data_IF_095555267643
#
_entry.id   IF_095555267643
#
_cell.length_a   1.000
_cell.length_b   1.000
_cell.length_c   1.000
_cell.angle_alpha   90.00
_cell.angle_beta   90.00
_cell.angle_gamma   90.00
#
_symmetry.space_group_name_H-M   'P 1'
#
loop_
_entity.id
_entity.type
_entity.pdbx_description
1 polymer ?
#
# COMPACT_ATOMS: atom_id res chain seq x y z
N UNK A 1 48.61 -27.35 -4.95
CA UNK A 1 49.42 -26.86 -4.07
C UNK A 1 48.31 -26.47 -2.64
N UNK A 2 48.23 -27.82 -1.66
CA UNK A 2 47.25 -26.93 -0.77
C UNK A 2 47.65 -26.01 0.33
N UNK A 3 46.89 -25.56 0.69
CA UNK A 3 46.74 -25.03 1.87
C UNK A 3 45.53 -24.47 2.80
N UNK A 4 44.90 -25.23 3.37
CA UNK A 4 44.51 -25.58 4.91
C UNK A 4 44.55 -24.51 5.60
N UNK A 5 43.67 -24.51 6.66
CA UNK A 5 43.16 -24.09 8.27
C UNK A 5 42.80 -22.76 8.00
N UNK A 6 41.71 -22.46 9.46
CA UNK A 6 41.14 -22.74 10.05
C UNK A 6 39.81 -22.49 10.63
N UNK A 7 39.15 -23.32 11.44
CA UNK A 7 38.05 -23.05 12.27
C UNK A 7 38.72 -22.07 13.40
N UNK A 8 37.82 -21.19 13.87
CA UNK A 8 38.29 -20.68 15.67
C UNK A 8 36.64 -20.48 16.01
N UNK A 9 36.43 -21.65 16.79
CA UNK A 9 34.53 -21.58 17.78
C UNK A 9 35.07 -20.58 18.62
N UNK A 10 34.53 -19.86 19.07
CA UNK A 10 34.13 -19.57 20.60
C UNK A 10 32.99 -19.17 21.39
N UNK A 11 32.69 -19.75 21.91
CA UNK A 11 31.12 -20.16 23.05
C UNK A 11 31.55 -19.39 23.88
N UNK A 12 30.38 -19.00 24.70
CA UNK A 12 29.69 -18.66 25.92
C UNK A 12 29.68 -17.67 26.87
N UNK A 13 28.91 -17.03 26.78
CA UNK A 13 28.95 -16.83 28.41
C UNK A 13 27.29 -16.21 28.90
N UNK A 14 26.28 -17.69 29.27
CA UNK A 14 25.30 -16.63 29.95
C UNK A 14 25.51 -16.38 31.47
N UNK A 15 24.99 -15.36 31.66
CA UNK A 15 24.68 -14.44 32.99
C UNK A 15 23.12 -14.45 33.49
N UNK A 16 22.58 -15.40 34.14
CA UNK A 16 21.48 -15.49 34.71
C UNK A 16 22.04 -14.07 36.05
N UNK A 17 20.80 -13.56 36.30
CA UNK A 17 20.69 -12.95 37.97
C UNK A 17 19.09 -12.60 38.17
N UNK A 18 18.87 -13.91 38.97
CA UNK A 18 17.52 -13.54 39.94
C UNK A 18 18.08 -13.41 41.38
N UNK A 19 17.47 -11.92 41.66
CA UNK A 19 17.33 -11.97 42.94
C UNK A 19 16.00 -10.70 42.92
N UNK A 20 15.18 -11.06 44.00
CA UNK A 20 14.81 -11.36 45.33
C UNK A 20 13.21 -10.69 45.93
N UNK A 21 13.00 -11.73 46.37
CA UNK A 21 11.58 -11.37 47.15
C UNK A 21 11.89 -10.34 48.60
N UNK A 22 10.85 -9.57 48.99
CA UNK A 22 10.88 -9.32 50.15
C UNK A 22 9.66 -8.36 50.56
N UNK A 23 8.55 -8.52 50.64
CA UNK A 23 8.28 -8.77 52.32
C UNK A 23 6.77 -7.93 52.38
N UNK A 24 6.03 -7.60 52.98
CA UNK A 24 4.69 -7.35 53.45
C UNK A 24 4.80 -5.95 54.02
N UNK A 25 3.67 -5.15 54.72
CA UNK A 25 2.49 -5.36 55.52
C UNK A 25 1.78 -4.90 55.85
N UNK A 26 1.06 -5.13 55.97
CA UNK A 26 -0.63 -4.37 55.92
C UNK A 26 -1.02 -3.23 56.25
N UNK A 27 -2.29 -2.55 55.53
CA UNK A 27 -2.83 -1.17 56.84
C UNK A 27 -3.80 -0.68 55.70
N UNK A 28 -5.21 -0.90 55.66
CA UNK A 28 -6.65 -0.23 56.13
C UNK A 28 -6.77 1.08 55.30
N UNK A 29 -7.56 1.13 54.55
CA UNK A 29 -9.00 2.14 54.28
C UNK A 29 -8.25 3.52 54.33
N UNK A 30 -9.07 3.68 53.00
CA UNK A 30 -10.52 4.78 53.10
C UNK A 30 -10.22 5.42 51.76
N UNK A 31 -11.96 5.45 51.49
CA UNK A 31 -12.42 5.60 50.38
C UNK A 31 -11.83 6.94 49.87
N UNK A 32 -12.09 7.16 48.32
CA UNK A 32 -12.03 8.60 47.81
C UNK A 32 -12.12 8.17 46.14
N UNK A 33 -13.90 8.46 45.82
CA UNK A 33 -14.14 8.68 44.26
C UNK A 33 -12.90 9.64 43.47
N UNK A 34 -12.75 9.68 42.64
CA UNK A 34 -11.78 10.61 41.69
C UNK A 34 -11.94 9.66 40.22
N UNK A 35 -12.87 10.26 39.38
CA UNK A 35 -12.84 9.59 38.27
C UNK A 35 -11.46 9.96 36.93
N UNK A 36 -10.88 9.25 37.43
CA UNK A 36 -9.42 9.36 36.39
C UNK A 36 -9.88 8.76 35.06
N UNK A 37 -10.54 9.39 34.27
CA UNK A 37 -10.33 9.00 33.10
C UNK A 37 -8.97 8.23 32.44
N UNK A 38 -8.98 7.13 32.33
CA UNK A 38 -7.90 6.30 32.15
C UNK A 38 -7.80 6.29 30.52
N UNK A 39 -6.59 7.27 30.05
CA UNK A 39 -6.41 7.88 28.72
C UNK A 39 -6.07 6.23 28.27
N UNK A 40 -6.94 5.55 27.12
CA UNK A 40 -6.73 4.09 26.86
C UNK A 40 -5.14 4.26 26.32
N UNK A 41 -4.34 3.51 26.67
CA UNK A 41 -3.14 3.25 26.46
C UNK A 41 -3.12 2.52 24.75
N UNK A 42 -3.33 3.68 23.59
CA UNK A 42 -3.36 3.38 22.24
C UNK A 42 -1.97 1.81 21.87
N UNK A 43 -2.50 0.80 21.86
CA UNK A 43 -2.00 -0.52 22.18
C UNK A 43 -0.64 -0.37 20.99
N UNK A 44 0.42 -0.78 21.19
CA UNK A 44 1.52 -0.86 20.37
C UNK A 44 1.01 -2.72 20.23
N UNK A 45 -0.53 -2.16 18.66
CA UNK A 45 -0.41 -3.44 17.82
C UNK A 45 0.99 -2.58 16.82
N UNK A 46 0.83 -3.94 16.67
CA UNK A 46 2.04 -4.10 15.08
C UNK A 46 1.44 -3.25 14.11
N UNK A 47 2.03 -1.68 13.50
CA UNK A 47 1.97 -0.78 12.11
C UNK A 47 1.69 -1.79 11.06
N UNK A 48 0.23 -1.85 10.09
CA UNK A 48 -0.04 -2.50 8.96
C UNK A 48 0.90 -1.43 8.02
N UNK A 49 1.79 -2.40 7.55
CA UNK A 49 2.80 -1.71 6.87
C UNK A 49 2.02 -2.12 5.06
N UNK A 50 2.13 -1.00 4.19
CA UNK A 50 1.60 -0.38 3.25
C UNK A 50 2.62 0.33 2.02
N UNK A 51 2.72 -1.04 0.91
CA UNK A 51 3.33 0.03 -0.36
C UNK A 51 2.46 0.70 -1.26
N UNK A 52 2.88 1.59 -1.84
CA UNK A 52 1.57 2.47 -2.44
C UNK A 52 2.39 2.47 -3.75
N UNK A 53 2.06 2.11 -4.97
CA UNK A 53 2.96 2.40 -6.37
C UNK A 53 1.74 3.54 -6.88
N UNK A 54 1.82 4.86 -7.42
CA UNK A 54 1.11 5.19 -8.13
C UNK A 54 2.08 6.22 -9.46
N UNK A 55 1.50 6.87 -9.84
CA UNK A 55 2.07 7.84 -11.03
C UNK A 55 2.71 8.93 -10.59
N UNK A 56 3.33 9.42 -11.39
CA UNK A 56 3.97 10.70 -11.15
C UNK A 56 2.99 12.32 -9.92
N UNK A 57 3.00 12.35 -8.63
CA UNK A 57 2.26 13.56 -8.74
C UNK A 57 2.19 14.64 -9.08
N UNK A 58 3.19 14.88 -9.98
CA UNK A 58 3.94 16.33 -10.99
C UNK A 58 2.71 16.32 -11.87
N UNK A 59 2.50 14.96 -12.16
CA UNK A 59 1.44 14.67 -13.90
C UNK A 59 -0.23 15.33 -14.07
N UNK A 60 -0.45 15.44 -13.26
CA UNK A 60 -2.08 16.40 -12.91
C UNK A 60 -1.92 16.72 -11.47
N UNK A 61 -3.17 17.62 -11.83
CA UNK A 61 -3.63 18.08 -10.41
C UNK A 61 -4.36 17.20 -9.64
N UNK A 62 -5.21 16.11 -10.60
CA UNK A 62 -5.78 14.59 -9.75
C UNK A 62 -4.85 14.11 -8.57
N UNK A 63 -3.48 13.76 -9.70
CA UNK A 63 -2.43 13.05 -8.88
C UNK A 63 -1.52 13.49 -8.12
N UNK A 64 -1.60 15.17 -7.75
CA UNK A 64 -1.10 15.85 -6.57
C UNK A 64 -2.55 15.17 -5.26
N UNK A 65 -3.65 16.05 -5.41
CA UNK A 65 -4.61 15.79 -5.28
C UNK A 65 -4.78 14.09 -4.08
N UNK A 66 -4.57 13.35 -5.18
CA UNK A 66 -4.47 11.93 -4.55
C UNK A 66 -3.38 11.47 -3.58
N UNK A 67 -2.29 12.12 -4.50
CA UNK A 67 -0.98 12.05 -3.34
C UNK A 67 -1.03 11.99 -1.72
N UNK A 68 -1.86 13.86 -2.03
CA UNK A 68 -1.59 14.14 -0.42
C UNK A 68 -2.80 13.64 0.29
N UNK A 69 -4.02 13.22 -0.34
CA UNK A 69 -5.04 12.44 0.64
C UNK A 69 -4.00 10.89 0.97
N UNK A 70 -3.41 9.92 0.06
CA UNK A 70 -3.16 9.27 0.88
C UNK A 70 -2.05 9.81 1.73
N UNK A 71 -0.77 10.31 1.78
CA UNK A 71 -0.06 10.67 2.89
C UNK A 71 -0.44 11.36 3.81
N UNK A 72 -1.82 11.87 4.27
CA UNK A 72 -2.89 12.18 4.68
C UNK A 72 -3.44 11.03 5.85
N UNK A 73 -4.09 9.95 5.21
CA UNK A 73 -4.61 8.66 5.75
C UNK A 73 -3.33 7.93 5.97
N UNK A 74 -2.62 7.46 5.34
CA UNK A 74 -1.41 6.41 5.54
C UNK A 74 -0.42 6.56 6.51
N UNK A 75 -0.84 7.16 7.66
CA UNK A 75 0.50 7.48 8.58
C UNK A 75 0.44 6.63 9.99
N UNK A 76 1.30 6.75 10.72
CA UNK A 76 1.84 6.06 11.82
C UNK A 76 0.36 6.34 13.35
N UNK A 77 0.11 7.27 13.08
CA UNK A 77 -0.89 7.76 13.80
C UNK A 77 -2.08 7.18 13.72
N UNK A 78 -2.31 6.84 12.37
CA UNK A 78 -3.30 6.15 11.84
C UNK A 78 -3.36 4.26 12.27
N UNK A 79 -2.25 3.94 12.23
CA UNK A 79 -2.09 2.30 12.45
C UNK A 79 -1.05 2.06 11.33
N UNK A 80 -0.68 3.16 10.40
CA UNK A 80 0.10 2.35 9.22
C UNK A 80 1.16 2.46 9.06
N UNK A 81 2.37 1.88 8.53
CA UNK A 81 3.81 2.05 8.28
C UNK A 81 3.48 1.78 6.61
N UNK A 82 3.37 3.57 5.86
CA UNK A 82 3.27 3.44 4.61
C UNK A 82 4.60 4.09 3.75
N UNK A 83 4.81 2.89 2.64
CA UNK A 83 6.05 3.47 1.48
C UNK A 83 5.46 3.71 0.35
N UNK A 84 6.09 4.57 -0.05
CA UNK A 84 5.30 5.26 -1.31
C UNK A 84 6.45 4.81 -2.57
N UNK A 85 5.92 4.76 -3.77
CA UNK A 85 6.87 4.57 -5.42
C UNK A 85 6.40 5.34 -6.24
N UNK A 86 6.67 6.23 -7.09
CA UNK A 86 6.17 6.78 -8.13
C UNK A 86 6.93 6.81 -9.27
N UNK A 87 6.69 6.28 -10.59
CA UNK A 87 6.88 6.12 -11.66
C UNK A 87 5.90 6.28 -12.84
N UNK A 88 6.49 6.75 -13.75
CA UNK A 88 5.21 6.66 -15.17
C UNK A 88 5.92 5.77 -16.06
N UNK A 89 6.90 4.39 -15.48
CA UNK A 89 7.66 3.23 -16.25
C UNK A 89 7.27 2.19 -15.73
N UNK A 90 6.35 1.48 -16.18
CA UNK A 90 5.78 -0.41 -15.81
C UNK A 90 6.66 -1.14 -15.39
N UNK A 91 8.45 -1.36 -15.79
CA UNK A 91 9.32 -1.93 -15.54
C UNK A 91 9.96 -1.13 -14.17
N UNK A 92 9.36 0.09 -13.67
CA UNK A 92 10.24 0.85 -12.34
C UNK A 92 9.17 0.29 -11.37
N UNK A 93 7.40 0.61 -11.79
CA UNK A 93 6.64 -0.01 -10.89
C UNK A 93 6.63 -1.28 -10.93
N UNK A 94 7.15 -2.57 -11.36
CA UNK A 94 6.66 -3.87 -11.23
C UNK A 94 8.20 -4.12 -10.39
N UNK A 95 9.22 -3.47 -10.66
CA UNK A 95 10.47 -3.64 -9.74
C UNK A 95 10.11 -3.07 -7.96
N UNK A 96 9.74 -1.98 -8.08
CA UNK A 96 9.12 -1.00 -6.81
C UNK A 96 8.14 -2.08 -6.11
N UNK A 97 7.46 -2.80 -6.72
CA UNK A 97 5.89 -3.62 -6.28
C UNK A 97 6.93 -5.25 -5.68
N UNK A 98 8.09 -5.63 -6.58
CA UNK A 98 8.50 -7.03 -5.90
C UNK A 98 9.75 -6.63 -4.59
N UNK A 99 9.94 -5.19 -4.68
CA UNK A 99 10.75 -4.90 -3.33
C UNK A 99 9.76 -4.51 -2.51
N UNK A 100 8.45 -4.24 -1.99
CA UNK A 100 7.61 -4.40 -1.35
C UNK A 100 7.13 -5.34 -0.99
N UNK A 101 6.99 -6.43 -2.19
CA UNK A 101 6.29 -7.53 -1.04
C UNK A 101 8.02 -8.82 -0.55
N UNK A 102 8.86 -8.42 -0.86
CA UNK A 102 10.30 -9.21 -0.35
C UNK A 102 10.76 -7.85 0.91
N UNK A 103 10.01 -7.14 1.16
CA UNK A 103 10.28 -6.42 2.90
C UNK A 103 8.95 -6.38 3.49
N UNK A 104 8.32 -7.89 3.11
CA UNK A 104 6.86 -7.86 3.84
C UNK A 104 6.07 -6.58 3.98
N UNK A 105 5.84 -6.13 3.27
CA UNK A 105 4.17 -5.09 2.95
C UNK A 105 2.87 -6.06 3.51
N UNK A 106 2.08 -5.76 3.92
CA UNK A 106 0.47 -6.38 4.30
C UNK A 106 0.03 -6.15 3.17
N UNK A 107 -0.07 -4.76 3.12
CA UNK A 107 -0.66 -4.05 1.41
C UNK A 107 0.04 -3.65 0.45
N UNK A 108 -0.18 -3.73 -0.14
CA UNK A 108 0.05 -3.26 -1.60
C UNK A 108 -1.18 -2.46 -2.68
N UNK A 109 -1.11 -1.27 -2.60
CA UNK A 109 -1.98 -0.27 -3.40
C UNK A 109 -1.17 0.00 -4.33
N UNK A 110 -1.89 -0.06 -5.61
CA UNK A 110 -1.32 -0.21 -7.67
C UNK A 110 -2.14 0.55 -7.92
N UNK A 111 -1.66 1.54 -8.68
CA UNK A 111 -1.84 2.54 -9.65
C UNK A 111 -0.98 2.45 -10.85
N UNK A 112 -1.43 1.14 -11.76
CA UNK A 112 -1.00 0.79 -12.93
C UNK A 112 -0.22 1.88 -14.03
N UNK A 113 1.40 2.28 -14.69
CA UNK A 113 1.39 2.77 -15.60
C UNK A 113 0.30 1.85 -16.57
N UNK A 114 0.95 0.25 -17.11
CA UNK A 114 0.63 0.34 -17.97
C UNK A 114 -0.36 -1.14 -17.83
N UNK A 115 -0.74 -1.80 -17.85
CA UNK A 115 -2.15 -2.99 -17.90
C UNK A 115 -1.34 -4.42 -18.07
N UNK A 116 -0.06 -4.44 -18.65
CA UNK A 116 0.50 -5.64 -18.84
C UNK A 116 1.33 -6.12 -17.95
N UNK A 117 2.34 -7.18 -17.94
CA UNK A 117 3.34 -7.50 -17.09
C UNK A 117 3.41 -8.03 -15.56
N UNK A 118 1.94 -7.68 -15.47
CA UNK A 118 1.77 -7.75 -13.94
C UNK A 118 1.38 -9.37 -13.17
N UNK A 119 1.27 -10.31 -13.77
CA UNK A 119 1.00 -11.79 -13.71
C UNK A 119 2.20 -11.79 -12.73
N UNK A 120 3.08 -12.21 -12.91
CA UNK A 120 4.07 -12.68 -11.97
C UNK A 120 4.09 -11.88 -10.70
N UNK A 121 4.35 -10.92 -10.51
CA UNK A 121 4.30 -9.81 -9.49
C UNK A 121 2.98 -10.31 -8.46
N UNK A 122 2.17 -10.38 -9.23
CA UNK A 122 0.51 -10.64 -8.40
C UNK A 122 0.47 -12.16 -7.85
N UNK A 123 1.43 -13.11 -8.45
CA UNK A 123 1.24 -14.47 -7.91
C UNK A 123 2.67 -14.33 -6.83
N UNK A 124 3.50 -13.59 -6.67
CA UNK A 124 4.23 -13.22 -5.73
C UNK A 124 4.24 -12.72 -4.62
N UNK A 125 3.02 -11.76 -4.58
CA UNK A 125 2.44 -11.48 -3.54
C UNK A 125 1.46 -12.10 -3.07
N UNK A 126 0.71 -13.27 -3.71
CA UNK A 126 -0.25 -14.03 -3.26
C UNK A 126 0.61 -14.89 -2.61
N UNK A 127 1.71 -15.32 -3.08
CA UNK A 127 2.82 -16.33 -2.26
C UNK A 127 3.06 -15.69 -0.65
N UNK A 128 3.34 -14.67 -1.17
CA UNK A 128 4.25 -13.98 0.26
C UNK A 128 2.81 -13.83 1.15
N UNK A 129 1.48 -13.56 0.63
CA UNK A 129 0.48 -13.15 1.76
C UNK A 129 0.09 -11.91 1.64
N UNK A 130 0.96 -11.07 0.60
CA UNK A 130 0.37 -9.78 0.05
C UNK A 130 -0.69 -9.50 -0.39
N UNK A 131 -1.64 -8.62 0.13
CA UNK A 131 -2.68 -8.08 -0.34
C UNK A 131 -2.75 -6.98 -1.50
N UNK A 132 -3.12 -7.39 -2.39
CA UNK A 132 -2.59 -6.23 -3.45
C UNK A 132 -4.47 -5.63 -3.66
N UNK A 133 -4.20 -4.26 -3.90
CA UNK A 133 -5.03 -3.26 -4.06
C UNK A 133 -4.83 -2.47 -5.29
N UNK A 134 -6.19 -2.71 -6.24
CA UNK A 134 -5.98 -1.33 -7.54
C UNK A 134 -6.68 -0.72 -7.59
N UNK A 135 -5.86 0.44 -7.59
CA UNK A 135 -6.48 2.04 -7.57
C UNK A 135 -6.60 2.87 -9.05
N UNK A 136 -7.88 3.40 -9.31
CA UNK A 136 -7.51 4.65 -10.31
C UNK A 136 -7.69 3.62 -11.98
N UNK A 137 -6.73 2.69 -11.93
CA UNK A 137 -6.45 2.56 -13.14
C UNK A 137 -6.80 0.57 -13.21
N UNK A 138 -7.42 -0.09 -13.56
CA UNK A 138 -6.81 -1.74 -14.06
C UNK A 138 -5.76 -2.21 -14.60
N UNK A 139 -5.45 -3.20 -14.18
CA UNK A 139 -4.24 -4.25 -15.05
C UNK A 139 -5.01 -5.46 -15.88
N UNK A 140 -4.30 -5.93 -16.59
CA UNK A 140 -4.60 -7.38 -17.46
C UNK A 140 -4.45 -8.26 -16.67
N UNK A 141 -4.90 -9.24 -15.36
CA UNK A 141 -4.86 -10.17 -14.89
C UNK A 141 -6.10 -10.65 -14.07
N UNK A 142 -6.43 -11.71 -14.08
CA UNK A 142 -7.41 -12.02 -13.40
C UNK A 142 -7.51 -11.86 -12.06
N UNK A 143 -8.86 -11.53 -11.94
CA UNK A 143 -9.07 -10.94 -10.43
C UNK A 143 -8.97 -11.77 -9.47
N UNK A 144 -8.54 -13.10 -9.36
CA UNK A 144 -8.41 -13.79 -8.05
C UNK A 144 -7.11 -12.93 -7.26
N UNK A 145 -6.39 -12.65 -8.47
CA UNK A 145 -4.57 -12.27 -8.19
C UNK A 145 -4.80 -11.30 -7.31
N UNK A 146 -5.98 -10.17 -7.40
CA UNK A 146 -5.84 -9.35 -6.68
C UNK A 146 -7.66 -8.73 -5.51
N UNK A 147 -7.44 -8.34 -4.41
CA UNK A 147 -8.70 -8.38 -3.14
C UNK A 147 -9.54 -6.95 -3.57
N UNK A 148 -9.33 -6.59 -4.47
CA UNK A 148 -10.13 -5.39 -4.52
C UNK A 148 -9.74 -4.41 -6.18
N UNK A 149 -10.35 -3.74 -6.44
CA UNK A 149 -10.20 -2.76 -7.44
C UNK A 149 -11.44 -1.57 -7.12
N UNK A 150 -10.64 -0.35 -7.07
CA UNK A 150 -11.07 0.72 -6.92
C UNK A 150 -11.04 1.94 -7.89
N UNK A 151 -11.63 2.01 -8.78
CA UNK A 151 -11.70 2.36 -10.63
C UNK A 151 -13.12 2.87 -10.47
N UNK A 152 -12.59 3.99 -11.82
CA UNK A 152 -13.53 4.54 -12.44
C UNK A 152 -14.06 3.49 -13.63
N UNK A 153 -15.65 3.55 -13.84
CA UNK A 153 -16.34 2.93 -14.81
C UNK A 153 -15.92 3.65 -16.77
N UNK A 154 -14.64 3.63 -17.18
CA UNK A 154 -14.17 4.62 -18.26
C UNK A 154 -15.24 4.36 -19.56
N UNK A 155 -16.10 3.15 -19.28
CA UNK A 155 -17.38 3.07 -20.84
C UNK A 155 -18.32 3.85 -20.53
N UNK A 156 -18.88 4.10 -19.44
CA UNK A 156 -19.65 4.96 -18.02
C UNK A 156 -19.37 6.35 -18.44
N UNK A 157 -17.91 6.91 -18.36
CA UNK A 157 -17.63 7.95 -19.04
C UNK A 157 -17.49 8.44 -20.25
N UNK A 158 -17.56 7.11 -21.58
CA UNK A 158 -17.24 7.36 -22.81
C UNK A 158 -18.78 7.63 -23.00
N UNK A 159 -19.53 6.93 -22.74
CA UNK A 159 -21.15 6.59 -22.64
C UNK A 159 -21.71 8.56 -22.14
N UNK A 160 -21.26 8.85 -21.36
CA UNK A 160 -21.56 9.94 -20.60
C UNK A 160 -21.45 11.15 -21.82
N UNK A 161 -19.69 11.03 -22.21
CA UNK A 161 -19.88 12.40 -22.93
C UNK A 161 -20.29 12.24 -24.27
N UNK A 162 -20.77 11.17 -24.68
CA UNK A 162 -21.04 10.80 -26.38
C UNK A 162 -22.76 11.52 -26.07
N UNK A 163 -23.76 10.93 -24.85
CA UNK A 163 -24.82 11.11 -24.20
C UNK A 163 -24.86 12.57 -24.08
N UNK A 164 -23.99 13.13 -23.81
CA UNK A 164 -23.71 14.83 -23.41
C UNK A 164 -24.27 15.14 -24.55
N UNK A 165 -23.26 15.03 -25.99
CA UNK A 165 -22.99 15.58 -27.25
C UNK A 165 -24.15 15.81 -27.82
N UNK A 166 -25.27 14.39 -27.51
CA UNK A 166 -26.03 14.00 -28.75
C UNK A 166 -27.49 14.88 -28.37
N UNK A 167 -27.71 14.81 -26.51
CA UNK A 167 -28.53 15.68 -26.18
C UNK A 167 -28.18 17.33 -26.69
N UNK A 168 -27.51 17.88 -27.54
CA UNK A 168 -27.15 19.25 -27.67
C UNK A 168 -27.88 19.40 -28.82
N UNK A 169 -28.47 18.43 -29.71
CA UNK A 169 -29.38 18.50 -30.52
C UNK A 169 -28.50 18.99 -31.92
N UNK A 170 -27.09 19.08 -32.26
CA UNK A 170 -26.70 19.45 -33.44
C UNK A 170 -26.94 18.71 -34.55
N UNK A 171 -26.97 19.82 -35.70
CA UNK A 171 -27.48 18.45 -37.14
C UNK A 171 -25.73 18.15 -37.50
N UNK A 172 -24.78 18.35 -37.01
CA UNK A 172 -23.45 17.60 -37.32
C UNK A 172 -22.58 18.36 -36.24
N UNK A 173 -21.92 16.85 -35.75
CA UNK A 173 -20.07 16.96 -34.57
C UNK A 173 -19.13 16.82 -35.63
N UNK A 174 -19.14 17.99 -35.17
CA UNK A 174 -16.88 18.05 -35.74
C UNK A 174 -16.48 17.29 -34.65
N UNK A 175 -15.77 16.63 -33.90
CA UNK A 175 -15.09 15.73 -32.85
C UNK A 175 -13.67 15.09 -32.89
N UNK A 176 -12.46 15.96 -32.55
CA UNK A 176 -11.67 15.61 -32.05
C UNK A 176 -10.89 14.64 -30.60
N UNK A 177 -10.53 13.40 -30.96
CA UNK A 177 -10.38 12.51 -30.20
C UNK A 177 -9.11 12.53 -29.99
N UNK A 178 -8.52 12.80 -28.31
CA UNK A 178 -7.54 12.78 -27.90
C UNK A 178 -7.30 11.73 -26.91
N UNK A 179 -6.50 10.69 -27.82
CA UNK A 179 -6.02 9.49 -26.42
C UNK A 179 -5.11 9.78 -25.82
N UNK A 180 -5.29 9.22 -24.87
CA UNK A 180 -4.60 9.20 -23.88
C UNK A 180 -3.09 8.15 -24.00
N UNK A 181 -2.59 8.07 -22.63
CA UNK A 181 -1.23 6.92 -22.92
C UNK A 181 -1.83 5.84 -23.09
N UNK A 182 -0.69 5.59 -24.10
CA UNK A 182 -0.95 3.90 -24.98
C UNK A 182 -0.23 2.66 -23.37
N UNK A 183 -1.44 2.22 -23.83
CA UNK A 183 -1.64 0.57 -22.99
C UNK A 183 -2.04 1.44 -21.65
N UNK A 184 -2.54 1.99 -21.43
CA UNK A 184 -3.47 3.04 -19.93
C UNK A 184 -4.69 2.01 -19.97
N UNK A 185 -5.10 2.12 -18.51
CA UNK A 185 -6.72 1.71 -18.71
C UNK A 185 -7.70 2.68 -19.39
N UNK A 186 -7.39 3.58 -19.30
CA UNK A 186 -8.15 5.05 -19.78
C UNK A 186 -8.19 5.22 -21.21
N UNK A 187 -7.29 4.11 -22.26
CA UNK A 187 -6.88 4.44 -23.59
C UNK A 187 -7.71 3.34 -24.61
N UNK A 188 -8.06 2.27 -23.18
CA UNK A 188 -8.49 0.79 -23.97
C UNK A 188 -10.06 1.48 -24.43
#
# INVERSE_FOLDING_TARGET
MKRRIAALLMSAAMVASLVGCGGGNTGSSSSGSGDAATAEDSGSGDLIKVGIINNDPNESGYRTANDNDMKEKFTKENGYDASFAYSLKNDEQITAAQQFIQDGVDNLLLSAADTAGWYTVLQDAQNAGTRVILFDRVIDADESLYEAAIISDMDKEGETAVNWLRDQGLDEYNIIHIQGVMGSAAQQ
#
